data_IF_032499086718
#
_entry.id   IF_032499086718
#
_cell.length_a   1.000
_cell.length_b   1.000
_cell.length_c   1.000
_cell.angle_alpha   90.00
_cell.angle_beta   90.00
_cell.angle_gamma   90.00
#
_symmetry.space_group_name_H-M   'P 1'
#
loop_
_entity.id
_entity.type
_entity.pdbx_description
1 polymer ?
#
# COMPACT_ATOMS: atom_id res chain seq x y z
N UNK A 1 -8.52 -11.51 4.96
CA UNK A 1 -7.86 -10.74 3.58
C UNK A 1 -8.43 -9.66 4.07
N UNK A 2 -7.57 -8.40 3.21
CA UNK A 2 -7.69 -6.91 3.70
C UNK A 2 -7.62 -6.28 2.26
N UNK A 3 -7.59 -4.52 2.22
CA UNK A 3 -7.86 -3.65 1.38
C UNK A 3 -7.21 -2.51 1.35
N UNK A 4 -5.86 -2.02 1.13
CA UNK A 4 -4.94 -0.86 1.90
C UNK A 4 -5.25 0.10 0.58
N UNK A 5 -5.91 1.22 0.66
CA UNK A 5 -5.76 2.56 0.10
C UNK A 5 -4.88 3.43 0.74
N UNK A 6 -3.95 4.25 -0.16
CA UNK A 6 -3.65 5.51 0.61
C UNK A 6 -2.21 6.04 -0.17
N UNK A 7 -2.11 7.55 -0.30
CA UNK A 7 -0.64 8.09 -0.25
C UNK A 7 0.07 8.56 0.43
N UNK A 8 1.17 9.42 0.25
CA UNK A 8 1.47 10.61 1.42
C UNK A 8 1.92 11.50 0.01
N UNK A 9 1.29 13.26 0.60
CA UNK A 9 1.29 14.29 0.35
C UNK A 9 2.23 14.97 1.09
N UNK A 10 3.22 16.02 0.40
CA UNK A 10 3.87 17.16 1.34
C UNK A 10 2.67 18.35 1.60
N UNK A 11 2.58 19.18 3.11
CA UNK A 11 1.84 19.99 3.27
C UNK A 11 2.31 21.72 2.34
N UNK A 12 3.50 21.56 1.89
CA UNK A 12 4.31 23.01 1.59
C UNK A 12 4.72 22.64 0.03
N UNK A 13 4.89 22.68 -0.74
CA UNK A 13 5.31 22.82 -2.24
C UNK A 13 7.17 22.56 -2.00
N UNK A 14 7.61 21.54 -2.39
CA UNK A 14 8.86 21.22 -2.54
C UNK A 14 10.03 21.11 -4.05
N UNK A 15 10.39 21.49 -3.71
CA UNK A 15 11.05 21.85 -4.87
C UNK A 15 12.01 20.68 -5.95
N UNK A 16 12.66 19.80 -4.97
CA UNK A 16 12.29 18.46 -4.90
C UNK A 16 11.42 17.65 -5.28
N UNK A 17 10.40 17.75 -4.95
CA UNK A 17 8.78 16.87 -5.22
C UNK A 17 7.52 17.94 -6.16
N UNK A 18 7.98 18.31 -7.06
CA UNK A 18 6.86 18.38 -8.19
C UNK A 18 5.79 18.30 -8.30
N UNK A 19 4.59 18.68 -7.82
CA UNK A 19 3.51 18.09 -8.41
C UNK A 19 3.03 17.08 -6.37
N UNK A 20 3.99 16.98 -5.64
CA UNK A 20 3.88 16.23 -4.40
C UNK A 20 3.14 16.64 -3.01
N UNK A 21 2.57 18.16 -3.91
CA UNK A 21 2.00 18.92 -2.89
C UNK A 21 -0.05 18.34 -2.46
N UNK A 22 -0.65 18.26 -1.48
CA UNK A 22 -1.52 17.80 -1.59
C UNK A 22 -2.97 19.04 -1.72
N UNK A 23 -3.69 18.30 -2.85
CA UNK A 23 -4.59 19.69 -3.43
C UNK A 23 -6.11 18.22 -3.65
N UNK A 24 -7.07 19.23 -2.80
CA UNK A 24 -8.16 18.53 -2.79
C UNK A 24 -9.23 18.34 -4.36
N UNK A 25 -8.62 18.98 -4.97
CA UNK A 25 -9.17 18.58 -6.44
C UNK A 25 -8.37 17.52 -7.58
N UNK A 26 -7.32 16.77 -7.07
CA UNK A 26 -6.72 15.65 -7.23
C UNK A 26 -6.32 14.63 -6.47
N UNK A 27 -6.08 14.70 -5.30
CA UNK A 27 -5.62 13.31 -4.44
C UNK A 27 -6.19 12.18 -4.87
N UNK A 28 -7.57 12.20 -4.83
CA UNK A 28 -8.66 10.52 -5.41
C UNK A 28 -7.80 10.03 -6.19
N UNK A 29 -7.23 10.75 -7.37
CA UNK A 29 -6.75 10.19 -8.65
C UNK A 29 -5.18 10.04 -8.08
N UNK A 30 -4.37 9.93 -6.95
CA UNK A 30 -3.07 9.82 -6.58
C UNK A 30 -3.01 8.80 -5.82
N UNK A 31 -4.30 8.14 -5.40
CA UNK A 31 -4.33 6.84 -4.34
C UNK A 31 -3.51 5.77 -5.00
N UNK A 32 -2.48 5.22 -4.47
CA UNK A 32 -2.35 3.47 -4.59
C UNK A 32 -3.39 2.71 -3.98
N UNK A 33 -3.58 1.82 -4.26
CA UNK A 33 -4.07 0.20 -3.95
C UNK A 33 -3.76 -0.94 -3.95
N UNK A 34 -3.82 -1.79 -2.64
CA UNK A 34 -2.87 -2.54 -2.29
C UNK A 34 -3.75 -3.58 -1.92
N UNK A 35 -4.26 -5.23 -2.33
CA UNK A 35 -5.14 -5.95 -1.47
C UNK A 35 -4.05 -6.89 -1.09
N UNK A 36 -4.12 -8.34 0.04
CA UNK A 36 -3.35 -9.00 0.52
C UNK A 36 -4.18 -9.86 1.59
N UNK A 37 -3.56 -11.00 1.77
CA UNK A 37 -4.21 -12.30 2.80
C UNK A 37 -3.53 -11.93 4.13
N UNK A 38 -3.85 -11.68 5.34
CA UNK A 38 -3.13 -11.77 6.73
C UNK A 38 -3.35 -13.27 7.12
N UNK A 39 -2.49 -13.68 7.87
CA UNK A 39 -2.22 -14.66 8.78
C UNK A 39 -2.09 -14.03 10.47
N UNK A 40 -3.17 -14.01 11.41
CA UNK A 40 -3.30 -13.45 12.22
C UNK A 40 -2.86 -14.58 13.54
N UNK A 41 -2.02 -14.72 14.35
CA UNK A 41 -1.88 -15.84 15.82
C UNK A 41 -1.61 -15.13 16.77
N UNK A 42 -2.70 -15.32 17.38
CA UNK A 42 -2.81 -14.69 18.88
C UNK A 42 -2.67 -16.41 19.97
N UNK A 43 -0.97 -15.83 20.67
CA UNK A 43 -0.61 -16.46 21.74
C UNK A 43 -0.87 -15.86 22.64
N UNK A 44 -0.29 -16.78 23.81
CA UNK A 44 -0.38 -16.28 25.40
C UNK A 44 0.24 -15.41 25.53
N UNK A 45 1.76 -14.69 24.97
CA UNK A 45 2.62 -13.96 25.53
C UNK A 45 2.55 -13.11 24.35
N UNK A 46 1.94 -13.49 23.21
CA UNK A 46 2.72 -12.44 21.46
C UNK A 46 1.72 -12.72 20.76
N UNK A 47 1.76 -11.92 20.03
CA UNK A 47 0.81 -11.84 18.38
C UNK A 47 2.15 -11.80 17.57
N UNK A 48 1.52 -12.85 16.54
CA UNK A 48 2.48 -13.12 14.94
C UNK A 48 1.43 -12.71 13.64
N UNK A 49 1.91 -12.24 13.20
CA UNK A 49 1.48 -11.54 11.78
C UNK A 49 2.32 -12.15 10.22
N UNK A 50 1.92 -12.42 9.70
CA UNK A 50 1.99 -13.20 8.48
C UNK A 50 1.31 -12.33 7.56
N UNK A 51 1.79 -11.45 6.58
CA UNK A 51 0.98 -10.35 5.72
C UNK A 51 1.42 -10.36 4.12
N UNK A 52 0.60 -11.22 3.31
CA UNK A 52 0.95 -11.05 2.10
C UNK A 52 0.16 -10.28 1.09
N UNK A 53 1.00 -9.39 0.66
CA UNK A 53 0.22 -7.97 -0.38
C UNK A 53 0.84 -8.11 -1.71
N UNK A 54 0.07 -7.54 -2.95
CA UNK A 54 0.14 -6.98 -3.76
C UNK A 54 -0.46 -5.78 -4.31
N UNK A 55 0.06 -5.17 -5.20
CA UNK A 55 -0.13 -3.54 -5.52
C UNK A 55 -1.19 -4.53 -6.87
N UNK A 56 -2.69 -3.12 -6.78
CA UNK A 56 -3.62 -3.95 -7.95
C UNK A 56 -3.76 -2.50 -8.37
N UNK A 57 -3.58 -1.28 -8.02
CA UNK A 57 -3.45 0.20 -8.71
C UNK A 57 -2.30 0.87 -8.15
N UNK A 58 -1.64 1.68 -9.49
CA UNK A 58 0.01 2.02 -9.01
C UNK A 58 -0.70 3.23 -9.78
N UNK A 59 -0.86 4.60 -9.04
CA UNK A 59 -0.55 6.10 -9.46
C UNK A 59 0.34 6.49 -10.01
N UNK A 60 1.54 6.14 -9.98
CA UNK A 60 3.01 6.52 -10.53
C UNK A 60 2.97 6.59 -11.96
N UNK A 61 1.85 5.43 -12.67
CA UNK A 61 1.68 4.75 -13.69
C UNK A 61 1.22 5.78 -14.85
N UNK A 62 1.04 5.56 -16.20
CA UNK A 62 0.60 6.44 -17.15
C UNK A 62 -1.23 5.98 -16.83
N UNK A 63 -2.04 6.48 -17.03
CA UNK A 63 -3.35 6.51 -17.01
C UNK A 63 -3.93 5.04 -17.81
N UNK A 64 -3.13 4.39 -19.01
CA UNK A 64 -3.57 2.92 -19.13
C UNK A 64 -3.01 1.85 -18.78
N UNK A 65 -2.42 2.38 -17.57
CA UNK A 65 -1.36 0.92 -17.28
C UNK A 65 -1.30 0.95 -15.46
N UNK A 66 -2.29 1.63 -15.29
CA UNK A 66 -2.47 2.28 -13.40
C UNK A 66 -3.04 0.84 -12.92
N UNK A 67 -3.69 0.37 -13.46
CA UNK A 67 -4.02 -1.45 -13.57
C UNK A 67 -2.93 -2.22 -13.35
N UNK A 68 -1.91 -2.70 -12.53
CA UNK A 68 -1.35 -3.52 -12.32
C UNK A 68 -1.38 -5.25 -12.19
N UNK A 69 -2.46 -5.17 -11.89
CA UNK A 69 -2.98 -6.51 -11.43
C UNK A 69 -2.72 -7.86 -12.48
N UNK A 70 -3.33 -6.92 -13.55
CA UNK A 70 -2.90 -8.47 -14.59
C UNK A 70 -1.33 -8.90 -15.18
N UNK A 71 -0.61 -7.17 -14.39
CA UNK A 71 0.77 -7.86 -15.16
C UNK A 71 1.59 -8.11 -13.74
N UNK A 72 0.91 -8.49 -12.95
CA UNK A 72 1.58 -8.92 -11.31
C UNK A 72 1.95 -10.55 -11.91
N UNK A 73 3.66 -10.42 -11.28
CA UNK A 73 3.86 -11.60 -10.83
C UNK A 73 3.77 -12.18 -9.44
N UNK A 74 4.08 -13.96 -8.94
CA UNK A 74 4.47 -14.28 -7.70
C UNK A 74 6.15 -13.91 -7.52
N UNK A 75 6.82 -12.90 -8.18
CA UNK A 75 7.79 -12.38 -7.59
C UNK A 75 7.88 -10.66 -7.14
N UNK A 76 6.39 -10.35 -7.46
CA UNK A 76 5.78 -9.16 -6.89
C UNK A 76 5.01 -9.01 -5.88
N UNK A 77 4.82 -10.42 -4.88
CA UNK A 77 4.26 -10.55 -3.87
C UNK A 77 5.41 -10.31 -2.70
N UNK A 78 4.53 -9.13 -1.65
CA UNK A 78 5.54 -8.50 -0.91
C UNK A 78 4.66 -9.47 1.05
N UNK A 79 5.88 -9.97 1.18
CA UNK A 79 5.82 -10.69 2.88
C UNK A 79 5.87 -9.67 3.51
N UNK A 80 5.07 -9.62 4.46
CA UNK A 80 5.61 -8.43 6.04
C UNK A 80 5.12 -9.14 7.02
N UNK A 81 6.35 -9.51 7.64
CA UNK A 81 6.28 -10.21 9.36
C UNK A 81 6.39 -9.23 10.26
N UNK A 82 5.49 -9.48 11.22
CA UNK A 82 5.31 -8.84 12.59
C UNK A 82 5.21 -9.80 13.44
N UNK A 83 6.06 -8.98 14.57
CA UNK A 83 5.78 -9.94 15.93
C UNK A 83 5.51 -8.63 17.21
N UNK A 84 4.90 -8.92 18.30
CA UNK A 84 4.50 -8.07 18.99
C UNK A 84 3.68 -8.78 20.29
N UNK A 85 3.67 -7.49 21.67
CA UNK A 85 3.19 -8.08 23.04
C UNK A 85 1.28 -8.16 23.33
N UNK A 86 0.61 -8.79 23.15
CA UNK A 86 -0.68 -8.36 23.43
C UNK A 86 -0.83 -7.03 24.80
N UNK A 87 -0.99 -6.17 24.43
CA UNK A 87 -2.06 -5.13 25.56
C UNK A 87 -3.00 -5.62 25.71
#
# INVERSE_FOLDING_TARGET
AFMDVGNVWTLYDQKDMEGGQFQFNRFYNELALGSGLGLRLNLQFIIVRFDFAIKLWDPAKDLSDRWVLPNTKFSNIKLNFGIGYPF
#
